data_IF_914157868149
#
_entry.id   IF_914157868149
#
_cell.length_a   1.000
_cell.length_b   1.000
_cell.length_c   1.000
_cell.angle_alpha   90.00
_cell.angle_beta   90.00
_cell.angle_gamma   90.00
#
_symmetry.space_group_name_H-M   'P 1'
#
loop_
_entity.id
_entity.type
_entity.pdbx_description
1 polymer ?
2 non-polymer ?
3 water ?
#
# COMPACT_ATOMS: atom_id res chain seq x y z
N UNK A 18 -17.02 -12.36 -3.02
CA UNK A 18 -17.45 -11.19 -2.24
C UNK A 18 -18.76 -10.63 -2.77
N UNK A 19 -19.72 -10.35 -1.89
CA UNK A 19 -20.95 -9.69 -2.31
C UNK A 19 -20.64 -8.23 -2.60
N UNK A 20 -21.57 -7.54 -3.25
CA UNK A 20 -21.37 -6.14 -3.61
C UNK A 20 -21.27 -5.25 -2.37
N UNK A 21 -22.03 -5.59 -1.34
CA UNK A 21 -21.93 -4.92 -0.05
C UNK A 21 -20.56 -5.19 0.59
N UNK A 22 -20.05 -6.41 0.44
CA UNK A 22 -18.75 -6.75 1.00
C UNK A 22 -17.63 -5.99 0.31
N UNK A 23 -17.74 -5.85 -1.00
CA UNK A 23 -16.74 -5.11 -1.76
C UNK A 23 -16.77 -3.64 -1.37
N UNK A 24 -17.98 -3.10 -1.24
CA UNK A 24 -18.18 -1.72 -0.83
C UNK A 24 -17.57 -1.43 0.55
N UNK A 25 -17.88 -2.29 1.52
CA UNK A 25 -17.33 -2.19 2.87
C UNK A 25 -15.80 -2.32 2.88
N UNK A 26 -15.28 -3.27 2.13
CA UNK A 26 -13.84 -3.44 2.00
C UNK A 26 -13.16 -2.20 1.39
N UNK A 27 -13.77 -1.61 0.37
CA UNK A 27 -13.24 -0.40 -0.24
C UNK A 27 -13.21 0.74 0.77
N UNK A 28 -14.32 0.94 1.49
CA UNK A 28 -14.36 1.96 2.54
C UNK A 28 -13.23 1.74 3.55
N UNK A 29 -13.04 0.49 3.98
CA UNK A 29 -11.97 0.17 4.91
C UNK A 29 -10.60 0.55 4.34
N UNK A 30 -10.35 0.20 3.08
CA UNK A 30 -9.06 0.47 2.44
C UNK A 30 -8.83 1.97 2.28
N UNK A 31 -9.89 2.69 1.91
CA UNK A 31 -9.79 4.14 1.73
C UNK A 31 -9.49 4.85 3.05
N UNK A 32 -10.14 4.41 4.13
CA UNK A 32 -9.91 5.00 5.45
C UNK A 32 -8.46 4.78 5.89
N UNK A 33 -7.90 3.62 5.56
CA UNK A 33 -6.51 3.35 5.91
C UNK A 33 -5.59 4.27 5.12
N UNK A 34 -5.87 4.43 3.84
CA UNK A 34 -5.08 5.31 2.99
C UNK A 34 -5.20 6.76 3.47
N UNK A 35 -6.41 7.16 3.87
CA UNK A 35 -6.64 8.52 4.35
C UNK A 35 -5.97 8.80 5.69
N UNK A 36 -5.68 7.76 6.46
CA UNK A 36 -5.22 7.97 7.82
C UNK A 36 -3.78 7.48 8.02
N UNK A 37 -3.07 7.29 6.92
CA UNK A 37 -1.66 6.94 6.95
C UNK A 37 -0.92 7.59 5.81
N UNK A 38 0.15 8.33 6.12
CA UNK A 38 0.93 8.93 5.04
C UNK A 38 1.41 7.86 4.05
N UNK A 39 1.88 6.74 4.57
CA UNK A 39 2.35 5.63 3.75
C UNK A 39 1.65 4.32 4.14
N UNK A 40 1.02 3.67 3.18
CA UNK A 40 0.35 2.39 3.44
C UNK A 40 0.89 1.33 2.51
N UNK A 41 1.17 0.16 3.07
CA UNK A 41 1.60 -0.97 2.27
C UNK A 41 0.60 -2.12 2.41
N UNK A 42 -0.31 -2.27 1.45
CA UNK A 42 -1.17 -3.45 1.46
C UNK A 42 -0.31 -4.62 1.05
N UNK A 43 -0.30 -5.64 1.89
CA UNK A 43 0.75 -6.66 1.86
C UNK A 43 0.19 -8.07 2.09
N UNK A 44 1.02 -9.08 1.86
CA UNK A 44 0.77 -10.41 2.43
C UNK A 44 2.03 -10.85 3.19
N UNK A 45 1.84 -11.57 4.29
CA UNK A 45 2.94 -11.84 5.22
C UNK A 45 4.16 -12.50 4.58
N UNK A 46 3.93 -13.43 3.65
CA UNK A 46 5.05 -14.18 3.09
C UNK A 46 5.30 -13.82 1.62
N UNK A 47 4.98 -12.58 1.26
CA UNK A 47 5.28 -12.08 -0.08
C UNK A 47 6.68 -11.49 -0.11
N UNK A 48 7.55 -12.07 -0.93
CA UNK A 48 8.92 -11.61 -1.04
C UNK A 48 9.03 -10.16 -1.48
N UNK A 49 8.13 -9.74 -2.35
CA UNK A 49 8.14 -8.37 -2.87
C UNK A 49 7.71 -7.37 -1.80
N UNK A 50 6.75 -7.78 -0.98
CA UNK A 50 6.32 -6.97 0.15
C UNK A 50 7.46 -6.76 1.13
N UNK A 51 8.21 -7.83 1.40
CA UNK A 51 9.38 -7.72 2.27
C UNK A 51 10.42 -6.76 1.72
N UNK A 52 10.67 -6.82 0.41
CA UNK A 52 11.60 -5.88 -0.23
C UNK A 52 11.20 -4.41 -0.03
N UNK A 53 9.92 -4.10 -0.25
CA UNK A 53 9.50 -2.70 -0.19
C UNK A 53 9.53 -2.21 1.25
N UNK A 54 9.19 -3.09 2.19
CA UNK A 54 9.25 -2.74 3.60
C UNK A 54 10.69 -2.46 4.03
N UNK A 55 11.61 -3.30 3.58
CA UNK A 55 13.02 -3.11 3.89
C UNK A 55 13.54 -1.77 3.35
N UNK A 56 13.15 -1.42 2.12
CA UNK A 56 13.51 -0.12 1.54
C UNK A 56 12.99 1.03 2.40
N UNK A 57 11.71 0.99 2.75
CA UNK A 57 11.12 2.04 3.58
C UNK A 57 11.79 2.10 4.95
N UNK A 58 12.13 0.95 5.52
CA UNK A 58 12.86 0.92 6.79
C UNK A 58 14.15 1.72 6.69
N UNK A 59 14.93 1.43 5.65
CA UNK A 59 16.25 2.03 5.46
C UNK A 59 16.15 3.53 5.12
N UNK A 60 15.04 3.93 4.50
CA UNK A 60 14.81 5.34 4.18
C UNK A 60 14.34 6.14 5.39
N UNK A 61 14.03 5.45 6.49
CA UNK A 61 13.54 6.12 7.69
C UNK A 61 12.08 6.54 7.60
N UNK A 62 11.33 5.86 6.74
CA UNK A 62 9.93 6.20 6.53
C UNK A 62 9.03 5.31 7.36
N UNK A 63 8.01 5.88 7.99
CA UNK A 63 7.08 5.04 8.72
C UNK A 63 5.88 4.71 7.84
N UNK A 64 5.49 3.44 7.88
CA UNK A 64 4.39 2.96 7.08
C UNK A 64 3.46 2.11 7.91
N UNK A 65 2.21 2.05 7.46
CA UNK A 65 1.25 1.09 7.98
C UNK A 65 1.23 -0.11 7.05
N UNK A 66 1.59 -1.27 7.59
CA UNK A 66 1.42 -2.52 6.87
C UNK A 66 0.05 -3.11 7.16
N UNK A 67 -0.59 -3.62 6.11
CA UNK A 67 -1.85 -4.32 6.27
C UNK A 67 -1.72 -5.66 5.56
N UNK A 68 -1.68 -6.73 6.33
CA UNK A 68 -1.48 -8.06 5.78
C UNK A 68 -2.81 -8.68 5.39
N UNK A 69 -3.10 -8.73 4.09
CA UNK A 69 -4.41 -9.18 3.64
C UNK A 69 -4.72 -10.63 4.05
N UNK A 70 -3.68 -11.46 4.10
CA UNK A 70 -3.82 -12.87 4.47
C UNK A 70 -4.22 -13.05 5.93
N UNK A 71 -4.12 -11.98 6.72
CA UNK A 71 -4.46 -12.04 8.13
C UNK A 71 -5.73 -11.27 8.44
N UNK A 72 -6.34 -10.71 7.41
CA UNK A 72 -7.58 -9.97 7.59
C UNK A 72 -8.74 -10.87 7.18
N UNK A 73 -9.82 -10.89 7.97
CA UNK A 73 -10.95 -11.74 7.60
C UNK A 73 -11.52 -11.34 6.24
N UNK A 74 -11.51 -10.04 5.92
CA UNK A 74 -12.05 -9.60 4.63
C UNK A 74 -10.94 -9.31 3.62
N UNK A 75 -9.81 -10.00 3.77
CA UNK A 75 -8.68 -9.87 2.85
C UNK A 75 -8.99 -10.08 1.37
N UNK A 76 -9.78 -11.10 1.05
CA UNK A 76 -10.21 -11.29 -0.34
C UNK A 76 -11.04 -10.10 -0.85
N UNK A 77 -11.97 -9.62 -0.03
CA UNK A 77 -12.78 -8.46 -0.41
C UNK A 77 -11.90 -7.23 -0.56
N UNK A 78 -10.93 -7.07 0.34
CA UNK A 78 -10.03 -5.93 0.22
C UNK A 78 -9.19 -6.03 -1.07
N UNK A 79 -8.72 -7.22 -1.41
CA UNK A 79 -7.92 -7.36 -2.61
C UNK A 79 -8.78 -7.07 -3.85
N UNK A 80 -10.04 -7.48 -3.81
CA UNK A 80 -10.97 -7.20 -4.89
C UNK A 80 -11.24 -5.70 -5.02
N UNK A 81 -11.39 -5.02 -3.89
CA UNK A 81 -11.61 -3.58 -3.90
C UNK A 81 -10.39 -2.83 -4.45
N UNK A 82 -9.19 -3.33 -4.14
CA UNK A 82 -7.97 -2.67 -4.60
C UNK A 82 -7.81 -2.85 -6.10
N UNK A 83 -8.28 -3.99 -6.61
CA UNK A 83 -8.30 -4.21 -8.05
C UNK A 83 -9.23 -3.21 -8.73
N UNK A 84 -10.45 -3.10 -8.22
CA UNK A 84 -11.40 -2.13 -8.76
C UNK A 84 -10.83 -0.71 -8.73
N UNK A 85 -10.18 -0.37 -7.62
CA UNK A 85 -9.67 0.97 -7.38
C UNK A 85 -8.39 1.30 -8.15
N UNK A 86 -7.48 0.33 -8.27
CA UNK A 86 -6.14 0.60 -8.83
C UNK A 86 -5.76 -0.21 -10.09
N UNK A 87 -6.57 -1.20 -10.46
CA UNK A 87 -6.25 -2.05 -11.60
C UNK A 87 -5.15 -3.06 -11.34
N UNK A 88 -4.65 -3.04 -10.11
CA UNK A 88 -3.56 -3.92 -9.70
C UNK A 88 -4.12 -5.18 -9.02
N UNK A 89 -3.52 -6.33 -9.29
CA UNK A 89 -4.01 -7.61 -8.76
C UNK A 89 -3.15 -8.17 -7.63
N UNK A 90 -1.96 -7.61 -7.48
CA UNK A 90 -0.96 -8.18 -6.59
C UNK A 90 -0.59 -7.28 -5.42
N UNK A 91 0.07 -7.88 -4.44
CA UNK A 91 0.72 -7.18 -3.35
C UNK A 91 2.21 -7.25 -3.63
N UNK A 92 2.96 -6.24 -3.18
CA UNK A 92 2.47 -5.10 -2.41
C UNK A 92 1.71 -4.05 -3.24
N UNK A 93 0.78 -3.37 -2.59
CA UNK A 93 0.03 -2.28 -3.20
C UNK A 93 0.19 -1.06 -2.30
N UNK A 94 1.05 -0.15 -2.74
CA UNK A 94 1.51 0.99 -1.93
C UNK A 94 0.77 2.30 -2.23
N UNK A 95 0.38 3.01 -1.18
CA UNK A 95 -0.17 4.36 -1.30
C UNK A 95 0.70 5.33 -0.52
N UNK A 96 0.91 6.52 -1.09
CA UNK A 96 1.66 7.58 -0.43
C UNK A 96 0.88 8.89 -0.54
N UNK A 97 0.58 9.52 0.59
CA UNK A 97 -0.15 10.77 0.61
C UNK A 97 -1.52 10.68 -0.05
N UNK A 98 -2.15 9.51 0.05
CA UNK A 98 -3.47 9.33 -0.51
C UNK A 98 -3.44 8.88 -1.96
N UNK A 99 -2.25 8.78 -2.53
CA UNK A 99 -2.15 8.47 -3.95
C UNK A 99 -1.55 7.08 -4.17
N UNK A 100 -2.06 6.40 -5.19
CA UNK A 100 -1.61 5.06 -5.52
C UNK A 100 -0.24 5.05 -6.18
N UNK A 101 0.68 4.28 -5.62
CA UNK A 101 2.02 4.17 -6.17
C UNK A 101 2.14 2.92 -7.04
N UNK A 102 1.72 1.77 -6.51
CA UNK A 102 1.86 0.52 -7.24
C UNK A 102 2.59 -0.53 -6.42
N UNK A 103 3.30 -1.42 -7.11
CA UNK A 103 4.00 -2.51 -6.44
C UNK A 103 5.45 -2.20 -6.12
N UNK A 104 6.21 -3.26 -5.87
CA UNK A 104 7.63 -3.13 -5.55
C UNK A 104 8.41 -2.43 -6.66
N UNK A 105 8.20 -2.90 -7.89
CA UNK A 105 8.81 -2.30 -9.07
C UNK A 105 8.52 -0.80 -9.17
N UNK A 106 7.26 -0.42 -8.99
CA UNK A 106 6.86 0.98 -9.05
C UNK A 106 7.57 1.83 -8.01
N UNK A 107 7.70 1.29 -6.80
CA UNK A 107 8.37 2.00 -5.72
C UNK A 107 9.86 2.12 -6.03
N UNK A 108 10.44 1.02 -6.49
CA UNK A 108 11.85 1.02 -6.90
C UNK A 108 12.10 2.03 -8.03
N UNK A 109 11.15 2.13 -8.96
CA UNK A 109 11.25 3.13 -10.03
C UNK A 109 11.32 4.56 -9.48
N UNK A 110 10.48 4.87 -8.50
CA UNK A 110 10.49 6.21 -7.90
C UNK A 110 11.75 6.46 -7.08
N UNK A 111 12.29 5.42 -6.48
CA UNK A 111 13.53 5.55 -5.72
C UNK A 111 14.67 5.84 -6.69
N UNK A 112 14.62 5.17 -7.83
CA UNK A 112 15.64 5.30 -8.86
C UNK A 112 15.68 6.71 -9.48
N UNK A 113 14.52 7.35 -9.65
CA UNK A 113 14.51 8.65 -10.32
C UNK A 113 14.48 9.81 -9.31
N UNK A 114 14.68 9.51 -8.04
CA UNK A 114 14.85 10.54 -7.03
C UNK A 114 13.57 11.18 -6.51
N UNK A 115 12.43 10.59 -6.84
CA UNK A 115 11.14 11.18 -6.49
C UNK A 115 10.55 10.68 -5.17
N UNK A 116 10.99 9.51 -4.73
CA UNK A 116 10.36 8.83 -3.58
C UNK A 116 10.52 9.58 -2.26
N UNK A 117 11.74 9.99 -1.93
CA UNK A 117 11.97 10.67 -0.65
C UNK A 117 11.20 11.99 -0.55
N UNK A 118 11.22 12.82 -1.61
CA UNK A 118 10.42 14.05 -1.58
C UNK A 118 8.92 13.77 -1.44
N UNK A 119 8.41 12.72 -2.09
CA UNK A 119 7.00 12.34 -1.96
C UNK A 119 6.70 11.93 -0.53
N UNK A 120 7.61 11.15 0.05
CA UNK A 120 7.47 10.66 1.41
C UNK A 120 7.53 11.80 2.42
N UNK A 121 8.35 12.80 2.11
CA UNK A 121 8.48 13.96 2.98
C UNK A 121 7.27 14.87 2.86
N UNK A 122 6.78 15.04 1.63
CA UNK A 122 5.70 15.97 1.34
C UNK A 122 4.43 15.61 2.12
N UNK A 123 4.25 14.32 2.40
CA UNK A 123 3.03 13.86 3.04
C UNK A 123 3.22 13.46 4.50
N UNK A 124 4.44 13.61 5.01
CA UNK A 124 4.72 13.30 6.40
C UNK A 124 5.25 11.91 6.71
N UNK A 125 5.38 11.06 5.70
CA UNK A 125 5.85 9.70 5.96
C UNK A 125 7.31 9.70 6.44
N UNK A 126 8.07 10.71 6.01
CA UNK A 126 9.40 10.93 6.56
C UNK A 126 9.39 12.27 7.27
N UNK A 127 9.83 12.26 8.53
CA UNK A 127 9.84 13.45 9.38
C UNK A 127 11.06 14.32 9.11
X LIG B 1 5.93 -6.77 -10.13
X LIG B 1 5.23 -6.94 -8.90
X LIG B 1 5.91 -6.05 -7.88
X LIG B 1 5.29 -5.69 -6.84
X LIG B 1 7.09 -5.66 -8.08
X LIG B 1 5.24 -8.40 -8.47
X LIG B 1 4.56 -8.58 -7.11
X LIG B 1 4.02 -9.99 -6.92
X LIG B 1 4.20 -10.84 -7.78
X LIG B 1 3.30 -10.33 -5.74
X LIG B 1 2.78 -11.64 -5.53
X LIG B 1 1.27 -11.67 -5.60
X LIG B 1 0.59 -10.74 -5.19
X LIG B 1 3.05 -12.13 -4.13
X LIG B 1 4.71 -12.73 -3.95
X LIG B 1 0.64 -12.83 -6.12
X LIG B 1 -0.79 -12.89 -6.16
X LIG B 1 -1.31 -12.86 -4.72
X LIG B 1 -2.42 -12.34 -4.46
X LIG B 1 -0.64 -13.35 -3.76
X LIG B 1 5.35 -6.92 -10.83
X LIG B 1 6.62 -7.37 -10.18
X LIG B 1 4.31 -6.64 -9.01
X LIG B 1 4.77 -8.93 -9.14
X LIG B 1 6.17 -8.71 -8.40
X LIG B 1 5.21 -8.38 -6.41
X LIG B 1 3.82 -7.94 -7.05
X LIG B 1 3.17 -9.69 -5.10
X LIG B 1 3.16 -12.26 -6.18
X LIG B 1 2.91 -11.39 -3.50
X LIG B 1 2.43 -12.85 -3.91
X LIG B 1 5.40 -12.22 -4.77
X LIG B 1 1.14 -13.54 -6.41
X LIG B 1 -1.07 -13.72 -6.59
X LIG B 1 -1.14 -12.12 -6.65
#
# INVERSE_FOLDING_TARGET
>A
GSTGPLGSMGSVLSSGQPTEEQLKMALQKAQQLVNSNPLVVFSKTYCGYCSRVKKLFDQLGARYQTIELDQESDGDAIQAALLQWTGQRTVPNVFIGGKHIGGCDSVMEKHRDGKLVPMLTECGAIAIESTA
>B hetero
1 GSH N1 CA1 C1 O11 O12 CB1 CG1 CD1 OE1 N2 CA2 C2 O2 CB2 SG2 N3 CA3 C3 O31 O32 HN11 HN12 HA1 HB12 HB13 HG12 HG13 HN2 HA2 HB22 HB23 HSG HN3 HA31 HA32
#
